data_IF_723413312428
#
_entry.id   IF_723413312428
#
_cell.length_a   1.000
_cell.length_b   1.000
_cell.length_c   1.000
_cell.angle_alpha   90.00
_cell.angle_beta   90.00
_cell.angle_gamma   90.00
#
_symmetry.space_group_name_H-M   'P 1'
#
loop_
_entity.id
_entity.type
_entity.pdbx_description
1 polymer ?
#
# COMPACT_ATOMS: atom_id res chain seq x y z
N UNK A 1 -5.70 23.80 13.94
CA UNK A 1 -5.80 23.75 13.08
C UNK A 1 -4.12 22.91 12.36
N UNK A 2 -3.78 21.53 12.79
CA UNK A 2 -2.69 21.08 12.40
C UNK A 2 -2.55 20.86 10.84
N UNK A 3 -1.29 21.53 9.98
CA UNK A 3 -0.73 21.33 8.98
C UNK A 3 -0.70 20.08 8.30
N UNK A 4 -1.56 19.42 7.23
CA UNK A 4 -0.98 18.09 6.91
C UNK A 4 0.19 18.21 6.04
N UNK A 5 0.85 17.31 6.76
CA UNK A 5 2.34 17.07 6.76
C UNK A 5 2.50 16.73 4.88
N UNK A 6 3.19 17.34 4.51
CA UNK A 6 3.70 16.81 2.88
C UNK A 6 3.56 15.37 2.76
N UNK A 7 3.33 14.92 1.61
CA UNK A 7 2.65 13.80 1.75
C UNK A 7 4.25 13.19 1.43
N UNK A 8 4.99 12.43 1.79
CA UNK A 8 5.88 11.52 1.72
C UNK A 8 5.56 10.82 0.31
N UNK A 9 6.24 10.54 -1.10
CA UNK A 9 5.87 9.82 -2.03
C UNK A 9 5.59 8.16 -1.35
N UNK A 10 4.39 7.67 -1.41
CA UNK A 10 4.34 6.41 -0.59
C UNK A 10 4.55 5.12 -1.44
N UNK A 11 4.70 5.90 -2.74
CA UNK A 11 5.21 4.99 -4.34
C UNK A 11 6.69 5.21 -4.34
N UNK A 12 7.46 4.29 -4.73
CA UNK A 12 7.32 2.97 -5.04
C UNK A 12 7.80 2.37 -3.63
N UNK A 13 6.73 1.14 -3.34
CA UNK A 13 7.21 -0.31 -2.20
C UNK A 13 7.97 -0.83 -2.51
N UNK A 14 9.26 -0.39 -1.72
CA UNK A 14 10.26 -1.69 -1.92
C UNK A 14 10.28 -2.88 -0.91
N UNK A 15 10.07 -3.62 -1.77
CA UNK A 15 9.85 -5.24 -1.07
C UNK A 15 11.50 -5.14 -0.53
N UNK A 16 11.14 -5.88 0.81
CA UNK A 16 12.90 -6.63 1.56
C UNK A 16 13.49 -7.66 0.95
N UNK A 17 13.07 -7.99 0.14
CA UNK A 17 14.00 -8.93 -1.23
C UNK A 17 14.81 -7.57 -2.50
N UNK A 18 14.55 -6.35 -2.02
CA UNK A 18 14.69 -5.51 -3.22
C UNK A 18 13.90 -5.17 -4.23
N UNK A 19 12.89 -5.76 -4.53
CA UNK A 19 11.59 -5.54 -5.51
C UNK A 19 11.05 -4.11 -5.27
N UNK A 20 11.03 -3.20 -6.66
CA UNK A 20 11.00 -2.24 -6.22
C UNK A 20 8.97 -2.53 -6.65
N UNK A 21 7.50 -2.11 -6.28
CA UNK A 21 6.37 -2.43 -6.62
C UNK A 21 5.84 -0.85 -7.33
N UNK A 22 5.43 -0.53 -8.20
CA UNK A 22 5.41 0.82 -8.52
C UNK A 22 3.05 0.67 -8.21
N UNK A 23 2.44 2.12 -7.89
CA UNK A 23 1.01 1.65 -7.64
C UNK A 23 0.42 1.12 -8.55
N UNK A 24 0.75 1.10 -9.92
CA UNK A 24 0.06 0.48 -10.86
C UNK A 24 0.04 -1.14 -11.09
N UNK A 25 1.23 -1.42 -10.25
CA UNK A 25 1.75 -2.97 -10.15
C UNK A 25 1.33 -3.58 -9.03
N UNK A 26 1.13 -2.84 -8.43
CA UNK A 26 0.28 -3.10 -6.80
C UNK A 26 -0.87 -3.84 -6.84
N UNK A 27 -1.75 -3.85 -7.40
CA UNK A 27 -2.80 -4.89 -8.77
C UNK A 27 -2.59 -6.27 -8.43
N UNK A 28 -1.60 -6.40 -9.22
CA UNK A 28 -0.90 -7.26 -9.80
C UNK A 28 -0.41 -8.60 -8.85
N UNK A 29 0.06 -7.56 -7.45
CA UNK A 29 0.60 -8.57 -6.03
C UNK A 29 -1.21 -9.19 -5.40
N UNK A 30 -0.39 -10.76 -5.08
CA UNK A 30 -1.48 -11.26 -4.47
C UNK A 30 -1.91 -10.49 -3.41
N UNK A 31 -3.62 -10.33 -3.21
CA UNK A 31 -4.06 -9.56 -1.82
C UNK A 31 -4.04 -10.38 -0.86
N UNK A 32 -3.46 -10.12 0.39
CA UNK A 32 -3.79 -11.03 1.39
C UNK A 32 -4.93 -10.63 2.10
N UNK A 33 -5.26 -9.41 2.23
CA UNK A 33 -7.00 -8.82 2.69
C UNK A 33 -6.23 -7.31 2.84
N UNK A 34 -8.05 -6.59 3.77
CA UNK A 34 -8.11 -5.17 3.84
C UNK A 34 -8.31 -5.42 5.54
N UNK A 35 -7.49 -4.73 6.33
CA UNK A 35 -7.62 -4.26 8.18
C UNK A 35 -7.98 -3.07 8.25
N UNK A 36 -8.64 -2.66 8.81
CA UNK A 36 -9.02 -1.32 9.44
C UNK A 36 -7.63 -0.81 10.68
N UNK A 37 -7.00 -0.35 10.20
CA UNK A 37 -5.90 0.35 11.20
C UNK A 37 -6.12 1.20 12.36
N UNK A 38 -6.83 1.21 12.99
CA UNK A 38 -7.48 1.88 13.86
C UNK A 38 -8.34 3.71 13.44
N UNK A 39 -7.75 4.33 13.74
CA UNK A 39 -8.26 6.03 13.45
C UNK A 39 -7.21 6.05 11.51
N UNK A 40 -6.22 5.21 11.57
CA UNK A 40 -5.98 5.36 10.24
C UNK A 40 -6.48 5.41 9.24
N UNK A 41 -7.56 4.69 8.92
CA UNK A 41 -8.34 3.88 8.39
C UNK A 41 -8.14 2.89 7.50
N UNK A 42 -8.14 2.15 6.12
CA UNK A 42 -7.89 1.19 5.82
C UNK A 42 -6.65 1.16 5.04
N UNK A 43 -5.99 0.11 5.74
CA UNK A 43 -4.57 -0.95 4.87
C UNK A 43 -5.37 -2.00 4.21
N UNK A 44 -4.37 -2.02 3.18
CA UNK A 44 -4.37 -3.39 1.94
C UNK A 44 -3.30 -3.63 2.42
N UNK A 45 -3.06 -5.10 2.48
CA UNK A 45 -2.25 -5.83 2.69
C UNK A 45 -2.11 -7.26 1.34
N UNK A 46 -0.62 -6.94 0.60
CA UNK A 46 -0.51 -7.64 -0.50
C UNK A 46 0.81 -8.58 0.01
N UNK A 47 0.69 -9.72 -1.02
CA UNK A 47 2.26 -10.31 -0.41
C UNK A 47 3.62 -10.82 -2.19
N UNK A 48 4.54 -10.00 -1.96
CA UNK A 48 5.46 -10.09 -2.94
C UNK A 48 5.60 -11.52 -3.22
N UNK A 49 6.11 -11.53 -4.62
CA UNK A 49 6.51 -13.09 -4.70
C UNK A 49 7.90 -13.34 -4.32
N UNK A 50 8.42 -12.80 -3.49
CA UNK A 50 9.63 -13.62 -2.53
C UNK A 50 9.08 -13.98 -1.27
N UNK A 51 7.72 -13.89 -1.15
CA UNK A 51 6.71 -14.05 0.42
C UNK A 51 6.75 -13.00 1.25
N UNK A 52 7.17 -12.09 0.99
CA UNK A 52 7.14 -11.03 1.56
C UNK A 52 6.00 -10.01 2.21
N UNK A 53 5.25 -9.77 2.95
CA UNK A 53 4.25 -8.47 3.22
C UNK A 53 4.21 -7.26 3.01
N UNK A 54 3.58 -6.71 1.92
CA UNK A 54 3.55 -5.50 2.09
C UNK A 54 2.47 -4.76 2.08
N UNK A 55 2.70 -3.69 2.89
CA UNK A 55 1.64 -2.92 3.26
C UNK A 55 1.14 -1.57 2.51
N UNK A 56 -0.14 -0.91 2.57
CA UNK A 56 -0.41 0.38 1.66
C UNK A 56 -1.65 0.30 2.12
N UNK A 57 -1.62 1.68 2.48
CA UNK A 57 -2.76 2.58 3.03
C UNK A 57 -4.13 2.52 1.74
N UNK A 58 -5.41 2.54 2.49
CA UNK A 58 -6.34 2.28 0.95
C UNK A 58 -6.42 3.70 0.33
N UNK A 59 -6.13 5.09 1.26
CA UNK A 59 -6.11 6.24 1.07
C UNK A 59 -5.07 6.39 -0.92
N UNK A 60 -3.88 5.36 -0.69
CA UNK A 60 -3.29 5.74 -1.82
C UNK A 60 -3.08 4.45 -2.32
N UNK A 61 -4.01 3.95 -2.62
CA UNK A 61 -4.68 3.24 -3.88
C UNK A 61 -5.46 4.25 -4.79
N UNK A 62 -5.15 3.89 -6.09
CA UNK A 62 -6.57 4.71 -6.77
C UNK A 62 -7.62 4.03 -6.30
N UNK A 63 -8.72 4.75 -6.14
CA UNK A 63 -9.96 4.50 -6.12
C UNK A 63 -10.62 3.85 -7.19
N UNK A 64 -10.75 2.01 -6.81
CA UNK A 64 -10.97 1.04 -7.51
C UNK A 64 -12.18 1.37 -7.86
N UNK A 65 -12.70 1.50 -9.13
CA UNK A 65 -14.12 2.05 -9.55
C UNK A 65 -14.65 0.83 -9.38
N UNK A 66 -15.82 0.64 -8.50
CA UNK A 66 -16.64 -0.52 -8.10
C UNK A 66 -17.39 -1.33 -9.22
#
# INVERSE_FOLDING_TARGET
>A
MTPAEPSKPRWPKTCRCGEVWSREEWPELPPIGRYLAGADGWIELRTCFCGSTLVVAEADLPAQAS
#
